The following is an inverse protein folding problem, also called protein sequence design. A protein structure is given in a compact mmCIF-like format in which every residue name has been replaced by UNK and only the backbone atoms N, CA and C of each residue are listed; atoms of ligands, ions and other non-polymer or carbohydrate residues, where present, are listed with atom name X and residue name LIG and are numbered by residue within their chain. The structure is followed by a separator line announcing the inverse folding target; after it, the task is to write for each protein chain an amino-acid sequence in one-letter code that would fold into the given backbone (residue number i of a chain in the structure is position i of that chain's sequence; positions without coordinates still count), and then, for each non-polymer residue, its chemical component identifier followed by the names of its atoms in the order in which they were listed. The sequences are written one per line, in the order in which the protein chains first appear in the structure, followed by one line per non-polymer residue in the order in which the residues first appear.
data_IF_608469350339
#
_entry.id   IF_608469350339
#
_cell.length_a   1.000
_cell.length_b   1.000
_cell.length_c   1.000
_cell.angle_alpha   90.00
_cell.angle_beta   90.00
_cell.angle_gamma   90.00
#
_symmetry.space_group_name_H-M   'P 1'
#
loop_
_entity.id
_entity.type
_entity.pdbx_description
1 polymer ?
#
# COMPACT_ATOMS: atom_id res chain seq x y z
N UNK A 1 23.82 -5.55 -9.06
CA UNK A 1 22.94 -5.43 -9.80
C UNK A 1 23.15 -3.90 -10.79
N UNK A 2 23.06 -4.17 -12.08
CA UNK A 2 22.91 -3.12 -12.78
C UNK A 2 21.61 -2.67 -13.49
N UNK A 3 21.07 -3.54 -14.21
CA UNK A 3 19.56 -4.09 -14.77
C UNK A 3 18.53 -4.63 -13.91
N UNK A 4 17.81 -4.72 -13.88
CA UNK A 4 16.49 -5.51 -13.34
C UNK A 4 16.25 -6.88 -13.79
N UNK A 5 16.49 -7.13 -15.59
CA UNK A 5 16.85 -8.76 -15.77
C UNK A 5 17.62 -9.67 -15.13
N UNK A 6 18.78 -8.63 -14.27
CA UNK A 6 19.72 -9.35 -13.27
C UNK A 6 19.39 -10.06 -12.46
N UNK A 7 18.19 -9.74 -12.15
CA UNK A 7 17.47 -10.11 -10.70
C UNK A 7 17.04 -11.59 -11.03
N UNK A 8 16.79 -12.19 -11.99
CA UNK A 8 16.14 -13.29 -13.00
C UNK A 8 17.09 -14.29 -13.49
N UNK A 9 16.92 -15.56 -13.28
CA UNK A 9 17.80 -16.53 -14.14
C UNK A 9 17.55 -16.57 -15.33
N UNK A 10 17.58 -17.26 -16.23
CA UNK A 10 17.15 -17.36 -17.78
C UNK A 10 15.74 -18.15 -18.06
N UNK A 11 15.61 -19.47 -17.03
CA UNK A 11 14.49 -19.57 -17.01
C UNK A 11 13.36 -18.94 -16.53
N UNK A 12 13.04 -18.55 -15.60
CA UNK A 12 12.55 -17.36 -14.92
C UNK A 12 12.02 -16.26 -16.21
N UNK A 13 13.22 -15.76 -16.34
CA UNK A 13 12.97 -14.56 -17.53
C UNK A 13 12.20 -15.33 -18.58
N UNK A 14 12.26 -16.23 -19.17
CA UNK A 14 11.77 -17.30 -20.26
C UNK A 14 10.05 -17.33 -20.04
N UNK A 15 9.88 -18.09 -19.04
CA UNK A 15 8.73 -18.18 -18.42
C UNK A 15 7.93 -16.82 -18.17
N UNK A 16 8.54 -16.07 -17.50
CA UNK A 16 8.18 -14.93 -17.36
C UNK A 16 7.33 -13.70 -18.70
N UNK A 17 8.53 -13.58 -19.32
CA UNK A 17 8.30 -12.85 -20.56
C UNK A 17 7.29 -13.75 -21.92
N UNK A 18 7.43 -14.88 -21.33
CA UNK A 18 6.36 -15.63 -22.49
C UNK A 18 5.02 -15.41 -21.79
N UNK A 19 4.92 -15.03 -20.77
CA UNK A 19 3.60 -14.89 -19.41
C UNK A 19 3.35 -13.11 -19.86
N UNK A 20 4.04 -12.15 -19.61
CA UNK A 20 3.76 -10.96 -20.24
C UNK A 20 3.43 -10.64 -21.61
N UNK A 21 3.53 -11.48 -22.91
CA UNK A 21 3.28 -11.63 -24.35
C UNK A 21 1.97 -11.78 -24.05
N UNK A 22 1.69 -13.30 -23.31
CA UNK A 22 0.25 -13.76 -23.34
C UNK A 22 -0.57 -12.51 -22.74
N UNK A 23 -0.28 -11.88 -21.67
CA UNK A 23 -1.48 -10.59 -20.90
C UNK A 23 -1.37 -9.53 -22.12
N UNK A 24 0.02 -9.08 -22.65
CA UNK A 24 -0.34 -7.76 -23.49
C UNK A 24 -1.22 -8.12 -25.04
N UNK A 25 -1.57 -9.56 -25.23
CA UNK A 25 -2.32 -9.67 -26.29
C UNK A 25 -3.71 -9.93 -25.62
N UNK A 26 -3.99 -9.54 -24.62
CA UNK A 26 -5.21 -9.60 -24.09
C UNK A 26 -6.06 -8.24 -24.37
N UNK A 27 -6.76 -8.42 -25.85
CA UNK A 27 -7.47 -6.92 -25.97
C UNK A 27 -8.32 -6.25 -25.39
N UNK A 28 -9.23 -7.13 -24.55
CA UNK A 28 -9.73 -6.40 -23.51
C UNK A 28 -8.70 -5.86 -22.60
N UNK A 29 -8.96 -4.18 -22.34
CA UNK A 29 -8.34 -3.49 -21.32
C UNK A 29 -8.39 -4.09 -19.95
N UNK A 30 -9.23 -3.83 -19.13
CA UNK A 30 -9.43 -4.31 -17.75
C UNK A 30 -9.23 -5.50 -17.61
N UNK A 31 -9.29 -6.56 -18.08
CA UNK A 31 -8.95 -8.01 -18.26
C UNK A 31 -7.06 -7.52 -18.40
N UNK A 32 -7.06 -6.89 -18.88
CA UNK A 32 -5.43 -6.98 -19.18
C UNK A 32 -4.61 -6.41 -18.09
N UNK A 33 -5.14 -5.41 -17.50
CA UNK A 33 -4.82 -4.53 -16.56
C UNK A 33 -4.93 -5.80 -14.97
N UNK A 34 -5.74 -6.09 -14.95
CA UNK A 34 -6.15 -7.44 -13.98
C UNK A 34 -4.82 -8.14 -13.81
N UNK A 35 -5.07 -8.73 -15.06
CA UNK A 35 -4.20 -9.79 -14.97
C UNK A 35 -2.35 -9.72 -15.13
N UNK A 36 -2.14 -8.17 -15.47
CA UNK A 36 -0.61 -7.46 -15.02
C UNK A 36 -0.77 -7.33 -13.71
N UNK A 37 -1.66 -6.73 -12.85
CA UNK A 37 -1.80 -6.60 -11.50
C UNK A 37 -1.28 -8.45 -10.69
N UNK A 38 -2.17 -9.22 -11.44
CA UNK A 38 -1.59 -10.65 -10.66
C UNK A 38 -0.47 -11.24 -11.25
N UNK A 39 0.34 -10.83 -12.19
CA UNK A 39 1.78 -10.85 -13.12
C UNK A 39 2.61 -10.00 -12.05
N UNK A 40 2.67 -9.21 -11.51
CA UNK A 40 3.20 -8.45 -10.46
C UNK A 40 3.29 -9.37 -9.29
N UNK A 41 2.11 -9.48 -8.87
CA UNK A 41 2.20 -10.43 -7.40
C UNK A 41 3.37 -11.80 -7.90
N UNK A 42 3.10 -12.61 -9.03
CA UNK A 42 3.78 -13.62 -9.78
C UNK A 42 5.65 -12.90 -9.31
N UNK A 43 5.69 -11.83 -10.28
CA UNK A 43 7.05 -11.57 -10.04
C UNK A 43 7.93 -11.54 -8.66
N UNK A 44 7.42 -10.70 -7.72
CA UNK A 44 7.82 -11.28 -5.91
C UNK A 44 8.02 -12.26 -5.55
N UNK A 45 7.59 -13.90 -6.22
CA UNK A 45 8.27 -15.15 -5.91
C UNK A 45 9.37 -15.55 -6.87
N UNK A 46 9.15 -15.43 -8.35
CA UNK A 46 9.87 -16.08 -8.80
C UNK A 46 11.24 -14.95 -9.81
N UNK A 47 11.89 -14.78 -8.81
CA UNK A 47 13.24 -14.07 -9.09
C UNK A 47 14.34 -14.41 -8.29
N UNK A 48 15.79 -14.38 -8.33
CA UNK A 48 17.15 -14.91 -7.74
C UNK A 48 16.81 -14.79 -5.84
N UNK A 49 15.85 -13.45 -5.56
CA UNK A 49 16.24 -13.46 -3.87
C UNK A 49 15.31 -13.88 -3.59
N UNK A 50 13.85 -14.77 -3.82
CA UNK A 50 12.93 -15.56 -3.15
C UNK A 50 13.52 -16.33 -1.80
N UNK A 51 13.34 -16.49 -0.67
CA UNK A 51 13.75 -17.15 0.33
C UNK A 51 12.62 -18.13 1.04
N UNK A 52 13.40 -19.50 1.63
CA UNK A 52 12.63 -20.24 1.89
C UNK A 52 11.60 -20.03 3.41
N UNK A 53 10.59 -20.04 3.78
CA UNK A 53 9.39 -19.85 4.79
C UNK A 53 10.08 -20.83 6.16
N UNK A 54 10.82 -21.63 5.11
CA UNK A 54 11.16 -23.03 6.90
C UNK A 54 10.84 -24.36 7.17
N UNK A 55 11.36 -24.81 7.13
CA UNK A 55 10.99 -26.39 7.43
C UNK A 55 9.77 -26.92 7.55
N UNK A 56 9.07 -27.84 6.88
CA UNK A 56 7.90 -28.28 7.08
C UNK A 56 6.84 -27.41 6.40
N UNK A 57 7.06 -26.51 5.66
CA UNK A 57 5.96 -25.65 4.70
C UNK A 57 5.79 -25.51 3.71
N UNK A 58 7.11 -25.93 2.82
CA UNK A 58 7.33 -26.27 1.09
C UNK A 58 6.72 -24.64 0.46
N UNK A 59 6.97 -23.77 1.32
CA UNK A 59 6.16 -22.27 1.01
C UNK A 59 7.84 -21.10 0.75
N UNK A 60 7.62 -20.81 -0.40
CA UNK A 60 8.25 -19.73 -1.02
C UNK A 60 7.81 -17.79 -0.15
N UNK A 61 9.19 -17.65 0.54
CA UNK A 61 8.39 -16.26 0.74
C UNK A 61 9.21 -15.44 -0.69
N UNK A 62 8.03 -14.35 -0.65
CA UNK A 62 8.70 -13.02 -1.45
C UNK A 62 10.27 -12.39 -1.40
N UNK A 63 10.28 -11.76 -2.77
CA UNK A 63 11.66 -11.02 -1.75
C UNK A 63 11.58 -9.68 -1.54
N UNK A 64 10.30 -9.20 -1.08
CA UNK A 64 10.10 -7.82 -0.25
C UNK A 64 9.38 -8.16 1.34
N UNK A 65 9.96 -9.49 1.60
CA UNK A 65 9.70 -10.02 2.90
C UNK A 65 9.73 -8.88 3.90
N UNK A 66 11.06 -7.94 3.91
CA UNK A 66 11.63 -7.03 4.69
C UNK A 66 11.10 -5.93 4.42
N UNK A 67 10.72 -5.51 3.56
CA UNK A 67 10.19 -4.00 3.19
C UNK A 67 11.34 -3.25 2.60
N UNK A 68 12.49 -4.04 2.23
CA UNK A 68 13.62 -3.14 1.21
C UNK A 68 14.11 -4.25 0.19
N UNK A 69 15.06 -3.51 -0.74
CA UNK A 69 15.35 -3.82 -1.75
C UNK A 69 16.73 -5.26 -1.31
N UNK A 70 16.50 -6.09 -0.91
CA UNK A 70 17.81 -6.80 -0.04
C UNK A 70 18.46 -8.05 -1.26
N UNK A 71 18.82 -7.78 -1.84
CA UNK A 71 19.58 -8.91 -2.57
C UNK A 71 20.49 -9.96 -2.61
N UNK A 72 20.28 -10.77 -1.37
CA UNK A 72 20.90 -11.79 -1.26
C UNK A 72 20.17 -12.93 -1.91
N UNK A 73 21.47 -13.52 -2.81
CA UNK A 73 20.77 -14.97 -3.66
C UNK A 73 20.68 -16.11 -2.65
N UNK A 74 19.50 -16.76 -2.68
CA UNK A 74 19.18 -17.78 -2.37
C UNK A 74 18.92 -19.41 -3.68
N UNK A 75 19.55 -19.83 -3.28
CA UNK A 75 19.59 -21.33 -3.90
C UNK A 75 17.74 -22.03 -4.51
N UNK A 76 17.05 -21.47 -4.51
CA UNK A 76 16.00 -21.80 -4.81
C UNK A 76 15.08 -20.89 -5.86
N UNK A 77 14.42 -22.17 -6.70
CA UNK A 77 13.29 -21.24 -7.55
C UNK A 77 12.18 -21.40 -7.50
N UNK A 78 10.69 -20.88 -7.15
CA UNK A 78 10.01 -21.00 -7.83
C UNK A 78 9.24 -21.55 -9.14
N UNK A 79 8.44 -22.05 -9.48
CA UNK A 79 7.55 -22.41 -10.83
C UNK A 79 7.15 -21.02 -11.08
N UNK A 80 6.85 -20.65 -12.04
CA UNK A 80 5.88 -18.99 -12.74
C UNK A 80 4.82 -19.45 -12.47
N UNK A 81 4.13 -20.75 -13.67
CA UNK A 81 2.99 -20.94 -13.97
C UNK A 81 2.14 -21.79 -12.67
N UNK A 82 2.84 -22.69 -12.08
CA UNK A 82 2.80 -23.54 -10.82
C UNK A 82 1.41 -24.20 -11.47
N UNK A 83 0.94 -25.12 -10.01
CA UNK A 83 -0.12 -25.54 -9.88
C UNK A 83 -1.27 -25.17 -8.96
N UNK A 84 -1.84 -25.52 -8.55
CA UNK A 84 -3.13 -25.26 -7.45
C UNK A 84 -2.50 -25.15 -6.22
N UNK A 85 -1.18 -25.86 -5.77
CA UNK A 85 -0.59 -26.23 -4.58
C UNK A 85 0.69 -25.49 -4.58
N UNK A 86 1.24 -24.65 -5.30
CA UNK A 86 2.35 -24.11 -5.43
C UNK A 86 2.48 -22.70 -5.44
N UNK A 87 3.25 -22.43 -4.21
CA UNK A 87 2.95 -21.18 -3.23
C UNK A 87 3.75 -19.80 -4.72
N UNK A 88 3.21 -18.66 -4.66
CA UNK A 88 3.76 -18.03 -5.70
C UNK A 88 3.64 -17.89 -6.78
N UNK A 89 3.24 -19.18 -7.49
CA UNK A 89 2.67 -19.22 -8.56
C UNK A 89 1.37 -18.16 -9.36
N UNK A 90 1.68 -17.92 -10.54
CA UNK A 90 0.65 -17.58 -11.39
C UNK A 90 -0.90 -18.42 -11.28
N UNK A 91 -0.34 -19.43 -11.56
CA UNK A 91 -1.85 -19.92 -11.33
C UNK A 91 -2.60 -20.25 -9.67
N UNK A 92 -1.82 -19.78 -8.78
CA UNK A 92 -2.26 -20.10 -7.75
C UNK A 92 -2.81 -18.81 -7.02
N UNK A 93 -2.12 -17.42 -7.71
CA UNK A 93 -2.54 -16.50 -7.59
C UNK A 93 -3.86 -16.21 -7.82
N UNK A 94 -4.12 -16.71 -9.24
CA UNK A 94 -5.39 -16.36 -9.90
C UNK A 94 -6.21 -17.24 -9.24
N UNK A 95 -6.30 -18.50 -8.73
CA UNK A 95 -7.56 -19.15 -8.20
C UNK A 95 -7.86 -18.57 -6.59
N UNK A 96 -6.55 -17.91 -5.73
CA UNK A 96 -6.74 -17.11 -4.62
C UNK A 96 -6.80 -15.91 -4.07
N UNK A 97 -7.14 -14.99 -5.90
CA UNK A 97 -6.91 -13.83 -5.84
C UNK A 97 -8.50 -13.16 -6.77
N UNK A 98 -8.39 -13.76 -7.55
CA UNK A 98 -9.22 -13.12 -9.13
C UNK A 98 -10.51 -14.05 -8.41
N UNK A 99 -10.30 -15.24 -8.73
CA UNK A 99 -11.77 -16.19 -8.53
C UNK A 99 -11.88 -16.20 -6.99
N UNK A 100 -11.45 -15.53 -5.94
CA UNK A 100 -11.87 -15.08 -4.39
C UNK A 100 -12.71 -14.30 -4.28
N UNK A 101 -11.70 -13.05 -4.95
CA UNK A 101 -12.78 -11.80 -5.59
C UNK A 101 -13.79 -11.52 -5.80
N UNK A 102 -13.63 -12.36 -7.45
CA UNK A 102 -15.45 -12.41 -7.78
C UNK A 102 -15.96 -13.34 -7.00
N UNK A 103 -15.57 -14.25 -6.49
CA UNK A 103 -16.85 -15.27 -5.40
C UNK A 103 -17.48 -14.35 -4.51
N UNK A 104 -16.30 -13.40 -4.07
CA UNK A 104 -17.08 -12.32 -2.50
C UNK A 104 -17.72 -11.01 -3.22
N UNK A 105 -16.88 -10.54 -4.45
CA UNK A 105 -18.68 -9.87 -5.20
C UNK A 105 -19.25 -10.01 -5.36
N UNK A 106 -19.78 -11.26 -6.03
CA UNK A 106 -21.52 -12.10 -5.97
C UNK A 106 -21.99 -12.84 -4.89
N UNK A 107 -21.22 -12.87 -3.53
CA UNK A 107 -21.87 -13.24 -2.21
C UNK A 107 -20.91 -12.74 -1.36
N UNK A 108 -21.34 -11.44 -0.62
CA UNK A 108 -20.28 -10.70 -0.43
C UNK A 108 -20.30 -10.71 1.45
N UNK A 109 -19.55 -10.93 2.26
CA UNK A 109 -19.72 -11.43 4.03
C UNK A 109 -18.86 -10.57 4.51
N UNK A 110 -19.89 -10.66 6.17
CA UNK A 110 -18.76 -9.71 6.83
C UNK A 110 -18.47 -10.69 8.18
N UNK A 111 -16.84 -10.35 8.56
CA UNK A 111 -16.28 -11.40 9.95
C UNK A 111 -17.09 -10.79 10.74
N UNK A 112 -17.68 -11.77 11.44
CA UNK A 112 -18.41 -11.64 13.00
C UNK A 112 -17.11 -11.94 14.23
N UNK A 113 -17.17 -12.03 14.81
CA UNK A 113 -15.74 -11.86 16.12
C UNK A 113 -16.94 -12.25 17.12
N UNK A 114 -16.54 -14.02 17.62
CA UNK A 114 -17.33 -15.03 18.10
C UNK A 114 -16.12 -14.97 19.64
N UNK A 115 -16.81 -14.91 20.83
CA UNK A 115 -16.62 -15.37 21.78
C UNK A 115 -16.55 -14.11 23.13
N UNK A 116 -16.27 -14.71 24.26
CA UNK A 116 -16.21 -13.99 25.50
C UNK A 116 -14.76 -12.90 26.06
N UNK A 117 -14.98 -12.29 26.31
CA UNK A 117 -13.63 -11.06 26.69
C UNK A 117 -12.81 -12.33 27.39
N UNK A 118 -11.39 -12.67 26.81
CA UNK A 118 -10.16 -13.79 27.26
C UNK A 118 -10.36 -15.09 26.80
N UNK A 119 -11.71 -15.16 26.07
CA UNK A 119 -11.42 -16.55 25.12
C UNK A 119 -11.01 -16.42 23.69
N UNK A 120 -10.30 -17.71 23.31
CA UNK A 120 -10.18 -17.55 22.21
C UNK A 120 -10.67 -17.13 20.88
N UNK A 121 -10.83 -15.95 20.21
CA UNK A 121 -12.35 -15.45 19.25
C UNK A 121 -11.86 -16.55 18.22
N UNK A 122 -13.48 -16.76 18.16
CA UNK A 122 -13.69 -17.39 16.34
C UNK A 122 -14.07 -16.32 15.28
N UNK A 123 -13.87 -16.52 14.14
CA UNK A 123 -14.50 -15.83 13.15
C UNK A 123 -15.27 -16.30 12.36
N UNK A 124 -16.48 -15.91 12.28
CA UNK A 124 -17.55 -16.49 11.77
C UNK A 124 -18.18 -15.13 10.44
N UNK A 125 -18.37 -16.37 8.95
CA UNK A 125 -18.75 -15.45 8.05
C UNK A 125 -20.22 -14.83 8.07
N UNK A 126 -20.69 -14.27 8.05
CA UNK A 126 -21.94 -13.35 8.27
C UNK A 126 -22.19 -13.18 6.89
N UNK A 127 -23.37 -13.44 5.83
CA UNK A 127 -24.08 -13.59 4.76
C UNK A 127 -25.22 -12.51 4.66
N UNK A 128 -25.06 -11.79 3.66
CA UNK A 128 -26.61 -10.83 3.45
C UNK A 128 -26.88 -9.55 4.01
N UNK A 129 -25.53 -9.53 4.44
CA UNK A 129 -25.13 -8.13 5.27
C UNK A 129 -24.65 -6.78 4.09
N UNK A 130 -24.77 -7.31 2.98
CA UNK A 130 -24.32 -6.40 1.91
C UNK A 130 -24.93 -5.38 1.71
N UNK A 131 -24.81 -4.27 2.36
CA UNK A 131 -25.44 -2.59 1.28
C UNK A 131 -24.73 -2.48 -0.05
N UNK A 132 -25.35 -2.35 -1.26
CA UNK A 132 -25.06 -1.78 -2.31
C UNK A 132 -24.10 -0.67 -2.34
N UNK A 133 -23.00 -0.61 -2.45
CA UNK A 133 -22.05 0.65 -2.56
C UNK A 133 -22.60 1.38 -4.19
N UNK A 134 -23.36 2.07 -4.36
CA UNK A 134 -23.45 2.54 -5.59
C UNK A 134 -22.40 3.62 -6.27
N UNK A 135 -21.84 2.83 -6.85
CA UNK A 135 -20.24 3.56 -7.30
C UNK A 135 -20.44 4.64 -8.59
N UNK A 136 -20.90 5.74 -8.17
CA UNK A 136 -21.26 7.00 -8.73
C UNK A 136 -20.18 7.77 -8.59
N UNK A 137 -18.94 7.66 -9.57
CA UNK A 137 -17.84 7.85 -9.44
C UNK A 137 -18.03 9.49 -9.93
N UNK A 138 -17.33 10.38 -9.47
CA UNK A 138 -16.62 11.92 -9.98
C UNK A 138 -15.80 11.79 -10.99
N UNK A 139 -15.51 12.53 -11.89
CA UNK A 139 -14.89 12.84 -12.59
C UNK A 139 -13.66 13.44 -12.21
N UNK A 140 -14.41 14.86 -11.47
CA UNK A 140 -13.57 15.43 -10.97
C UNK A 140 -14.41 16.10 -9.68
N UNK A 141 -13.26 17.01 -8.60
CA UNK A 141 -14.28 17.25 -7.13
C UNK A 141 -15.55 18.05 -7.67
N UNK A 142 -15.56 18.78 -9.04
CA UNK A 142 -16.61 19.56 -9.06
C UNK A 142 -18.20 18.92 -9.27
N UNK A 143 -17.50 17.72 -10.14
CA UNK A 143 -18.66 16.50 -10.47
C UNK A 143 -19.05 15.85 -8.71
N UNK A 144 -18.21 15.12 -8.18
CA UNK A 144 -18.72 15.07 -6.67
C UNK A 144 -19.45 16.08 -5.60
N UNK A 145 -18.80 16.97 -6.14
CA UNK A 145 -19.77 18.53 -4.90
C UNK A 145 -21.34 18.52 -5.85
N UNK A 146 -21.47 17.98 -6.95
CA UNK A 146 -22.91 18.05 -7.75
C UNK A 146 -23.62 16.81 -7.13
N UNK A 147 -23.18 15.75 -6.60
CA UNK A 147 -24.09 14.91 -5.55
C UNK A 147 -23.17 13.48 -6.04
N UNK A 148 -22.24 13.47 -6.67
CA UNK A 148 -21.34 12.07 -6.93
C UNK A 148 -20.77 11.59 -5.65
N UNK A 149 -21.49 10.26 -5.15
CA UNK A 149 -20.64 9.91 -3.96
C UNK A 149 -19.37 9.22 -3.74
N UNK A 150 -18.65 8.98 -4.87
CA UNK A 150 -16.95 9.10 -5.06
C UNK A 150 -16.16 10.00 -5.71
N UNK A 151 -15.21 10.19 -5.15
CA UNK A 151 -14.04 11.16 -6.51
C UNK A 151 -12.54 9.99 -5.17
N UNK A 152 -12.55 9.98 -6.60
CA UNK A 152 -10.45 9.31 -6.83
C UNK A 152 -9.87 9.91 -7.63
N UNK A 153 -9.00 10.12 -7.16
CA UNK A 153 -7.51 11.30 -7.57
C UNK A 153 -5.97 10.21 -7.55
N UNK A 154 -5.69 10.36 -8.21
CA UNK A 154 -3.70 10.43 -8.12
C UNK A 154 -3.28 11.51 -8.60
N UNK A 155 -2.39 11.89 -7.41
CA UNK A 155 -1.86 13.11 -7.85
C UNK A 155 -0.84 13.67 -6.57
N UNK A 156 -0.14 14.47 -6.09
CA UNK A 156 0.86 15.11 -5.28
C UNK A 156 -0.49 15.24 -4.35
N UNK A 157 -0.42 14.92 -3.34
CA UNK A 157 -0.83 15.53 -1.96
C UNK A 157 -0.67 16.53 -1.34
N UNK A 158 0.06 17.55 -1.98
CA UNK A 158 0.68 18.81 -1.53
C UNK A 158 -0.15 19.41 -2.40
N UNK A 159 -0.86 19.00 -3.27
CA UNK A 159 -1.89 20.33 -4.29
C UNK A 159 -3.37 19.29 -4.47
N UNK A 160 -3.77 19.71 -3.94
CA UNK A 160 -4.96 18.77 -4.20
C UNK A 160 -6.30 19.66 -5.20
N UNK A 161 -7.22 19.18 -5.71
CA UNK A 161 -8.11 20.12 -6.46
C UNK A 161 -9.75 20.34 -5.77
N UNK A 162 -9.28 19.87 -4.25
CA UNK A 162 -10.13 20.05 -3.41
C UNK A 162 -10.68 21.47 -2.85
N UNK A 163 -11.57 21.86 -2.75
CA UNK A 163 -11.98 23.31 -2.36
C UNK A 163 -11.87 23.26 -0.81
N UNK A 164 -11.18 24.65 -0.13
CA UNK A 164 -10.68 25.12 0.74
C UNK A 164 -11.86 24.67 1.92
N UNK A 165 -11.62 24.24 2.95
CA UNK A 165 -12.71 23.95 3.81
C UNK A 165 -14.07 23.12 4.07
N UNK A 166 -13.93 21.94 2.69
CA UNK A 166 -14.74 21.69 2.33
C UNK A 166 -14.71 19.79 2.77
N UNK A 167 -14.05 19.54 3.53
CA UNK A 167 -13.98 18.37 4.06
C UNK A 167 -14.00 18.51 5.88
N UNK A 168 -14.59 17.27 5.76
CA UNK A 168 -14.74 17.23 7.68
C UNK A 168 -14.05 16.46 8.36
N UNK A 169 -13.39 15.50 7.83
CA UNK A 169 -12.52 14.91 7.96
C UNK A 169 -11.54 14.07 7.29
N UNK A 170 -10.31 14.26 7.54
CA UNK A 170 -9.24 13.16 6.89
C UNK A 170 -8.56 11.97 7.70
N UNK A 171 -8.36 11.28 7.10
CA UNK A 171 -7.85 9.87 7.19
C UNK A 171 -6.78 9.46 6.66
N UNK A 172 -6.03 9.16 6.79
CA UNK A 172 -4.15 8.98 6.33
C UNK A 172 -3.34 8.13 7.31
N UNK A 173 -2.24 7.11 6.54
CA UNK A 173 -1.11 6.29 6.90
C UNK A 173 -0.22 7.10 6.00
N UNK A 174 0.77 7.97 6.89
CA UNK A 174 2.00 8.87 6.35
C UNK A 174 3.01 8.02 5.89
N UNK A 175 3.83 8.19 5.50
CA UNK A 175 5.24 7.49 4.99
C UNK A 175 5.75 7.49 6.40
N UNK A 176 6.79 6.41 6.95
CA UNK A 176 7.04 6.26 8.07
C UNK A 176 8.67 6.91 8.15
N UNK A 177 8.64 7.81 7.79
CA UNK A 177 10.23 8.32 7.12
C UNK A 177 11.18 7.74 6.44
N UNK A 178 12.02 6.87 7.04
CA UNK A 178 12.83 6.22 6.37
C UNK A 178 12.55 4.75 5.98
N UNK A 179 11.21 4.26 6.65
CA UNK A 179 11.47 2.49 6.79
C UNK A 179 10.99 1.88 5.94
N UNK A 180 10.76 2.83 4.84
CA UNK A 180 9.84 1.86 3.92
C UNK A 180 10.04 2.66 2.36
N UNK A 181 11.05 2.43 1.87
CA UNK A 181 11.67 2.65 0.39
C UNK A 181 10.56 2.05 -1.39
N UNK A 182 8.96 3.15 -0.79
CA UNK A 182 7.79 3.05 -1.58
C UNK A 182 8.77 3.02 -3.30
N UNK A 183 9.37 4.05 -4.08
CA UNK A 183 9.52 4.07 -5.20
C UNK A 183 10.28 3.26 -6.04
N UNK A 184 11.57 2.88 -4.67
CA UNK A 184 12.55 1.93 -5.49
C UNK A 184 11.71 0.16 -5.08
N UNK A 185 11.04 -0.33 -4.55
CA UNK A 185 10.13 -1.14 -4.67
C UNK A 185 9.15 -1.18 -5.98
N UNK A 186 8.68 -0.26 -6.06
CA UNK A 186 8.01 0.03 -7.13
C UNK A 186 8.68 -0.30 -8.65
N UNK A 187 9.39 0.58 -8.63
CA UNK A 187 10.31 0.05 -9.68
C UNK A 187 10.66 -1.25 -10.51
N UNK A 188 10.68 -1.81 -9.92
CA UNK A 188 10.84 -3.60 -10.08
C UNK A 188 9.77 -3.65 -10.61
N UNK A 189 8.70 -3.37 -10.27
CA UNK A 189 7.35 -3.71 -10.64
C UNK A 189 6.83 -2.82 -12.43
N UNK A 190 7.22 -1.79 -11.96
CA UNK A 190 6.77 -1.11 -13.27
C UNK A 190 7.79 -1.18 -14.29
N UNK A 191 8.70 -1.41 -14.34
CA UNK A 191 9.39 -1.69 -15.73
C UNK A 191 8.48 -2.86 -16.72
N UNK A 192 8.20 -4.23 -15.80
CA UNK A 192 7.23 -4.81 -16.15
C UNK A 192 5.87 -4.36 -17.17
N UNK A 193 5.11 -3.31 -15.71
CA UNK A 193 3.97 -3.19 -16.24
C UNK A 193 3.88 -2.00 -17.58
N UNK A 194 5.36 -1.31 -18.22
CA UNK A 194 5.41 -0.39 -18.99
C UNK A 194 5.71 -1.92 -20.05
N UNK A 195 5.97 -2.80 -19.95
CA UNK A 195 6.47 -3.66 -21.20
C UNK A 195 4.75 -4.04 -21.24
N UNK A 196 3.84 -4.59 -20.67
CA UNK A 196 2.90 -4.92 -21.15
C UNK A 196 1.55 -4.09 -21.24
N UNK A 197 1.62 -2.79 -20.36
CA UNK A 197 0.38 -1.88 -20.78
C UNK A 197 1.00 -0.48 -21.67
N UNK A 198 2.04 -0.55 -21.71
CA UNK A 198 2.88 0.32 -22.69
C UNK A 198 2.85 1.71 -21.94
N UNK A 199 3.48 2.48 -22.93
CA UNK A 199 4.45 3.93 -21.88
C UNK A 199 3.72 4.80 -22.07
N UNK A 200 2.41 5.27 -21.72
CA UNK A 200 1.59 6.01 -21.07
C UNK A 200 1.16 6.47 -20.06
N UNK A 201 0.86 7.86 -19.38
CA UNK A 201 0.12 8.11 -18.47
C UNK A 201 1.63 8.20 -17.53
N UNK A 202 0.96 7.72 -16.23
CA UNK A 202 1.92 7.51 -15.23
C UNK A 202 3.28 6.18 -15.30
N UNK A 203 2.96 5.58 -16.75
CA UNK A 203 4.01 4.77 -17.25
C UNK A 203 5.19 5.45 -18.23
N UNK A 204 4.55 6.46 -18.62
CA UNK A 204 5.91 7.54 -19.50
C UNK A 204 7.18 7.69 -19.30
N UNK A 205 7.27 7.47 -18.16
CA UNK A 205 8.87 7.49 -17.18
C UNK A 205 9.67 6.13 -16.75
N UNK A 206 10.99 6.22 -16.73
CA UNK A 206 11.44 4.92 -16.61
C UNK A 206 11.66 4.76 -15.19
N UNK A 207 10.90 5.39 -14.37
CA UNK A 207 11.49 5.15 -12.99
C UNK A 207 9.76 5.79 -12.13
N UNK A 208 9.11 5.35 -10.90
CA UNK A 208 8.26 6.06 -10.18
C UNK A 208 8.76 6.76 -8.88
N UNK A 209 10.33 6.73 -9.00
CA UNK A 209 10.83 8.17 -8.23
C UNK A 209 10.36 9.17 -8.60
N UNK A 210 10.27 10.13 -7.57
CA UNK A 210 9.75 11.62 -8.17
C UNK A 210 10.18 12.36 -6.95
N UNK A 211 10.71 13.93 -6.91
CA UNK A 211 11.31 15.15 -6.42
C UNK A 211 10.17 15.55 -5.26
N UNK A 212 8.60 14.85 -5.61
CA UNK A 212 7.95 15.31 -4.67
C UNK A 212 7.40 13.91 -3.78
N UNK A 213 8.16 12.44 -3.75
CA UNK A 213 7.88 11.66 -2.78
C UNK A 213 8.10 12.37 -1.71
N UNK A 214 7.31 11.99 -0.42
CA UNK A 214 7.27 12.44 0.58
C UNK A 214 8.16 11.40 1.39
N UNK A 215 8.61 10.44 1.40
CA UNK A 215 9.38 9.31 2.11
C UNK A 215 10.80 9.65 1.52
N UNK A 216 11.64 9.99 2.62
CA UNK A 216 13.03 10.29 2.66
C UNK A 216 13.99 10.22 3.48
N UNK A 217 15.30 9.79 3.69
CA UNK A 217 15.88 9.48 4.62
C UNK A 217 16.45 10.82 5.52
N UNK A 218 16.59 11.84 4.52
CA UNK A 218 16.87 13.31 4.97
C UNK A 218 15.95 14.21 5.90
N UNK A 219 16.38 14.37 7.16
CA UNK A 219 14.72 14.71 7.81
C UNK A 219 14.69 15.84 6.78
N UNK A 220 15.32 16.84 7.13
CA UNK A 220 14.62 18.05 6.49
C UNK A 220 14.05 17.83 5.61
N UNK A 221 14.34 16.88 4.38
CA UNK A 221 13.52 17.05 2.86
C UNK A 221 12.14 16.47 3.45
N UNK A 222 12.29 15.70 4.16
CA UNK A 222 11.06 14.46 4.95
C UNK A 222 10.11 15.56 5.50
N UNK A 223 11.08 16.15 6.27
CA UNK A 223 10.01 17.27 7.27
C UNK A 223 9.20 18.39 6.69
N UNK A 224 10.17 18.72 5.44
CA UNK A 224 9.73 20.38 4.55
C UNK A 224 7.78 19.33 3.50
N UNK A 225 8.56 18.23 3.02
CA UNK A 225 7.47 17.38 2.46
C UNK A 225 6.63 17.35 2.89
N UNK A 226 6.40 16.37 4.20
CA UNK A 226 5.39 16.06 4.71
C UNK A 226 4.24 17.26 5.45
N UNK A 227 5.33 18.33 5.80
CA UNK A 227 4.77 19.92 5.64
C UNK A 227 4.04 20.56 4.92
N UNK A 228 4.64 20.32 3.96
CA UNK A 228 3.09 20.77 2.97
C UNK A 228 2.02 19.96 2.45
N UNK A 229 2.03 19.06 2.90
CA UNK A 229 1.27 17.63 2.60
C UNK A 229 -0.02 17.97 3.75
N UNK A 230 0.74 18.24 4.94
CA UNK A 230 -0.08 19.07 6.32
C UNK A 230 -0.86 20.35 5.98
N UNK A 231 -0.11 20.92 5.03
CA UNK A 231 -0.37 22.52 4.87
C UNK A 231 -1.90 22.43 4.26
N UNK A 232 -1.71 21.51 2.85
CA UNK A 232 -2.82 21.15 2.34
C UNK A 232 -4.01 20.26 2.84
N UNK A 233 -3.36 19.27 4.01
CA UNK A 233 -4.93 19.08 4.56
C UNK A 233 -5.49 20.30 5.16
N UNK A 234 -4.63 21.37 6.07
CA UNK A 234 -5.10 22.49 6.94
C UNK A 234 -6.03 23.26 5.91
N UNK A 235 -5.87 23.11 4.68
CA UNK A 235 -6.65 23.78 3.28
C UNK A 235 -8.01 23.71 3.46
N UNK A 236 -7.90 22.12 3.07
CA UNK A 236 -9.22 21.60 2.96
C UNK A 236 -10.16 21.12 4.26
N UNK A 237 -9.39 20.99 5.24
CA UNK A 237 -10.58 20.63 5.85
C UNK A 237 -11.24 21.90 6.59
N UNK A 238 -12.54 21.41 6.89
CA UNK A 238 -12.99 22.49 7.68
C UNK A 238 -13.23 22.89 9.24
N UNK A 239 -13.46 24.57 9.50
CA UNK A 239 -12.63 24.31 11.12
C UNK A 239 -13.11 23.54 12.00
N UNK A 240 -14.35 23.00 12.56
CA UNK A 240 -14.48 21.93 13.30
C UNK A 240 -14.22 20.37 12.66
N UNK A 241 -13.11 20.37 11.49
CA UNK A 241 -12.74 19.31 10.90
C UNK A 241 -12.10 18.45 11.66
N UNK A 242 -11.91 17.28 11.68
CA UNK A 242 -10.93 16.07 12.00
C UNK A 242 -9.99 16.02 11.33
N UNK A 243 -8.43 16.02 11.28
CA UNK A 243 -7.24 15.18 11.05
C UNK A 243 -7.13 13.47 11.91
N UNK A 244 -7.24 12.38 11.40
CA UNK A 244 -6.72 11.26 12.26
C UNK A 244 -5.47 10.61 11.15
N UNK A 245 -4.28 10.63 11.91
CA UNK A 245 -3.19 9.32 11.25
C UNK A 245 -2.66 8.22 11.66
N UNK A 246 -2.15 7.43 11.62
CA UNK A 246 -1.75 6.24 11.95
C UNK A 246 -0.09 6.47 11.89
N UNK A 247 1.02 6.69 13.20
CA UNK A 247 2.23 6.49 12.77
C UNK A 247 3.11 5.65 13.81
N UNK A 248 3.91 5.11 13.55
CA UNK A 248 4.96 4.54 13.93
C UNK A 248 6.37 4.27 13.91
N UNK A 249 7.51 4.87 14.80
CA UNK A 249 8.84 4.89 14.57
C UNK A 249 9.40 4.44 15.59
N UNK A 250 10.42 3.83 15.84
CA UNK A 250 11.60 3.68 16.90
C UNK A 250 12.43 4.07 17.33
N UNK A 251 12.99 5.59 16.60
CA UNK A 251 13.82 6.72 16.91
C UNK A 251 13.05 8.10 17.10
N UNK A 252 13.07 8.68 17.53
CA UNK A 252 12.71 10.54 18.06
C UNK A 252 12.54 11.11 16.90
N UNK A 253 13.95 11.33 16.17
CA UNK A 253 14.11 12.21 14.84
C UNK A 253 12.78 12.05 13.76
N UNK A 254 12.21 10.38 13.80
CA UNK A 254 11.23 10.18 13.06
C UNK A 254 9.83 10.96 13.47
N UNK A 255 9.77 11.10 14.99
CA UNK A 255 8.28 11.51 16.11
C UNK A 255 8.48 13.09 15.73
N UNK A 256 9.78 13.62 16.05
CA UNK A 256 10.03 15.27 15.77
C UNK A 256 9.94 15.94 14.28
N UNK A 257 9.82 14.91 13.59
CA UNK A 257 9.87 15.49 12.19
C UNK A 257 8.38 15.55 11.71
N UNK A 258 7.22 14.50 12.03
CA UNK A 258 5.99 14.63 11.86
C UNK A 258 5.19 15.65 12.93
N UNK A 259 5.85 15.54 14.14
CA UNK A 259 5.04 16.53 14.78
C UNK A 259 5.42 18.21 14.61
N UNK A 260 7.02 18.24 14.23
CA UNK A 260 7.02 19.72 13.57
C UNK A 260 6.61 19.91 12.50
N UNK A 261 6.68 19.09 11.23
CA UNK A 261 5.72 19.32 10.29
C UNK A 261 3.66 19.39 10.57
N UNK A 262 3.23 18.92 11.24
CA UNK A 262 2.36 18.90 11.63
C UNK A 262 1.76 20.22 12.64
N UNK A 263 2.64 20.54 13.48
CA UNK A 263 2.70 22.11 14.51
C UNK A 263 2.49 23.19 13.02
N UNK A 264 3.60 23.08 12.69
CA UNK A 264 3.66 24.75 11.47
C UNK A 264 2.71 24.62 10.47
N UNK A 265 2.43 23.43 10.16
CA UNK A 265 1.41 23.51 9.11
C UNK A 265 -0.25 23.97 9.92
N UNK A 266 -0.25 24.16 11.23
CA UNK A 266 -1.44 24.75 11.91
C UNK A 266 -2.41 23.68 12.69
N UNK A 267 -1.86 22.72 12.76
CA UNK A 267 -2.49 21.77 13.70
C UNK A 267 -2.43 21.71 14.97
N UNK A 268 -2.53 21.17 15.85
CA UNK A 268 -2.33 20.41 17.08
C UNK A 268 -2.89 19.62 17.58
N UNK A 269 -2.96 18.26 18.09
CA UNK A 269 -2.95 17.52 18.86
C UNK A 269 -4.57 17.24 19.76
N UNK A 270 -5.49 16.67 19.97
CA UNK A 270 -6.35 16.64 20.57
C UNK A 270 -6.56 14.97 21.40
N UNK A 271 -6.28 13.92 20.42
CA UNK A 271 -6.00 12.63 21.14
C UNK A 271 -4.98 11.66 20.56
N UNK A 272 -4.82 10.78 21.30
CA UNK A 272 -3.88 10.30 20.81
C UNK A 272 -3.94 8.63 21.55
N UNK A 273 -4.23 7.21 20.98
CA UNK A 273 -4.73 6.39 20.98
C UNK A 273 -4.09 5.38 20.90
N UNK A 274 -3.19 4.62 21.72
CA UNK A 274 -2.22 3.24 21.40
C UNK A 274 -3.25 2.26 20.61
N UNK A 275 -2.51 1.71 19.45
CA UNK A 275 -3.10 0.49 19.02
C UNK A 275 -2.38 -0.92 19.03
N UNK A 276 -2.89 -1.92 18.89
CA UNK A 276 -1.71 -2.93 18.17
C UNK A 276 -1.21 -3.27 16.94
N UNK A 277 0.15 -2.89 16.85
CA UNK A 277 0.58 -3.22 15.51
C UNK A 277 0.14 -4.53 14.80
N UNK A 278 0.40 -4.49 13.19
CA UNK A 278 -0.06 -5.61 12.60
C UNK A 278 1.39 -6.53 12.71
N UNK A 279 2.55 -5.92 13.13
CA UNK A 279 3.66 -6.88 13.02
C UNK A 279 3.81 -8.22 14.08
N UNK A 280 3.00 -8.23 14.60
CA UNK A 280 2.67 -9.81 15.74
C UNK A 280 2.69 -10.98 14.95
N UNK A 281 3.00 -10.90 13.41
CA UNK A 281 2.64 -11.48 12.92
C UNK A 281 4.17 -12.18 11.63
N UNK A 282 4.96 -11.19 11.40
CA UNK A 282 5.69 -10.99 10.78
C UNK A 282 6.99 -11.72 11.30
N UNK A 283 7.95 -12.68 10.55
CA UNK A 283 9.20 -12.94 11.08
C UNK A 283 9.41 -13.38 12.44
N UNK A 284 10.27 -13.91 12.77
CA UNK A 284 11.22 -13.92 13.90
C UNK A 284 11.02 -12.63 15.07
N UNK A 285 10.72 -12.09 15.75
CA UNK A 285 10.85 -10.39 16.07
C UNK A 285 12.35 -10.17 16.49
N UNK A 286 13.37 -11.02 16.71
CA UNK A 286 14.96 -10.88 16.61
C UNK A 286 15.46 -10.72 14.85
N UNK A 287 14.48 -10.75 14.12
CA UNK A 287 15.28 -10.50 12.51
C UNK A 287 14.52 -9.13 11.94
N UNK A 288 13.83 -8.61 12.79
CA UNK A 288 12.78 -7.14 12.30
C UNK A 288 14.05 -6.47 13.03
N UNK A 289 14.76 -4.98 12.36
CA UNK A 289 15.17 -4.40 12.41
C UNK A 289 15.10 -3.59 13.83
N UNK A 290 13.81 -3.81 14.37
CA UNK A 290 13.00 -2.49 15.01
C UNK A 290 11.73 -2.97 15.23
N UNK A 291 11.35 -4.01 16.11
CA UNK A 291 10.06 -4.41 16.21
C UNK A 291 9.33 -3.61 16.81
N UNK A 292 8.25 -3.43 16.13
CA UNK A 292 7.22 -2.53 16.74
C UNK A 292 5.97 -3.13 17.26
N UNK A 293 5.74 -3.12 18.68
CA UNK A 293 4.37 -3.94 18.79
C UNK A 293 3.39 -3.30 19.25
N UNK A 294 3.17 -1.58 18.67
CA UNK A 294 2.38 -0.54 19.17
C UNK A 294 2.16 0.56 18.17
N UNK A 295 1.31 0.55 17.37
CA UNK A 295 1.10 1.64 16.79
C UNK A 295 0.31 2.80 16.99
N UNK A 296 0.21 4.44 16.99
CA UNK A 296 -0.95 5.26 17.49
C UNK A 296 -1.63 5.82 16.41
N UNK A 297 -2.60 6.03 16.50
CA UNK A 297 -3.54 6.59 16.07
C UNK A 297 -3.15 8.12 16.85
N UNK A 298 -3.31 9.21 16.25
CA UNK A 298 -3.21 10.74 16.30
C UNK A 298 -4.33 11.56 15.62
N UNK A 299 -4.97 11.89 16.62
CA UNK A 299 -6.35 13.10 16.32
C UNK A 299 -6.08 14.21 16.73
N UNK A 300 -6.00 14.57 15.43
CA UNK A 300 -5.43 16.37 14.99
C UNK A 300 -6.33 17.40 14.93
N UNK A 301 -6.52 18.57 15.23
CA UNK A 301 -7.39 19.88 15.18
C UNK A 301 -6.73 21.05 14.58
N UNK A 302 -7.59 21.93 13.71
CA UNK A 302 -7.15 23.24 13.72
C UNK A 302 -6.70 24.11 14.89
N UNK A 303 -5.76 24.53 14.86
CA UNK A 303 -5.40 25.09 16.76
C UNK A 303 -6.50 26.54 17.04
N UNK A 304 -6.81 26.80 15.64
CA UNK A 304 -7.96 28.09 16.19
C UNK A 304 -9.03 27.16 16.78
N UNK A 305 -9.54 25.98 16.44
CA UNK A 305 -10.10 25.65 17.01
C UNK A 305 -10.02 24.65 18.32
N UNK A 306 -8.97 24.54 18.71
CA UNK A 306 -8.53 23.85 20.16
C UNK A 306 -8.36 25.32 21.21
N UNK A 307 -8.71 26.52 20.81
CA UNK A 307 -8.97 27.32 22.07
C UNK A 307 -10.37 27.79 21.84
N UNK A 308 -11.30 27.42 21.50
CA UNK A 308 -12.47 27.42 22.14
C UNK A 308 -13.02 26.29 23.07
N UNK A 309 -12.34 25.37 23.11
CA UNK A 309 -12.94 24.34 24.03
C UNK A 309 -12.13 24.61 25.81
#
# INVERSE_FOLDING_TARGET
YRYWHEMFNARQLLCLSILAERIRAIDEPVMRELFTCLFSGALEFNNLFTSYKGEGTGAVRHMFAHHILKPERVPLEANVWGTRKSSGSFMTMFEGRIRRALDYADDPFELRLQGAIGEKKKTEKVYGLSEPLGFDLAEDFSAFKKGKRVYLSCGDSSVTDIEEGSVDAIITDPPFFDNVHYSQLADFFHVWQRHILGETGTRSTNTTRSPAEVQNADVSAFTERLGSVWAECYRVLSDEGVLAFTYHHSRSEGWSSVLQALMEAGFGISAAFPIKAEMSVAMPKHQAKEPIDLDIVVVCRKRSALKKH
#
